data_IF_501676773668
#
_entry.id   IF_501676773668
#
_cell.length_a   1.000
_cell.length_b   1.000
_cell.length_c   1.000
_cell.angle_alpha   90.00
_cell.angle_beta   90.00
_cell.angle_gamma   90.00
#
_symmetry.space_group_name_H-M   'P 1'
#
loop_
_entity.id
_entity.type
_entity.pdbx_description
1 polymer ?
#
# COMPACT_ATOMS: atom_id res chain seq x y z
N UNK A 1 -0.41 -12.31 32.08
CA UNK A 1 0.24 -11.55 31.97
C UNK A 1 0.82 -11.96 29.87
N UNK A 2 0.50 -13.30 29.25
CA UNK A 2 0.81 -12.83 27.56
C UNK A 2 -0.28 -12.06 26.88
N UNK A 3 -1.92 -11.80 27.75
CA UNK A 3 -2.93 -10.83 26.92
C UNK A 3 -2.09 -9.31 27.33
N UNK A 4 -2.04 -9.19 28.24
CA UNK A 4 -1.48 -7.50 28.31
C UNK A 4 -0.44 -7.31 27.51
N UNK A 5 0.75 -8.06 27.30
CA UNK A 5 1.70 -7.98 26.65
C UNK A 5 1.03 -7.84 25.20
N UNK A 6 0.03 -8.56 24.54
CA UNK A 6 -0.36 -8.38 23.21
C UNK A 6 -1.27 -7.18 23.09
N UNK A 7 -1.80 -6.60 24.05
CA UNK A 7 -2.50 -5.62 24.17
C UNK A 7 -1.83 -4.25 23.80
N UNK A 8 -0.66 -4.13 25.10
CA UNK A 8 0.39 -3.20 24.97
C UNK A 8 0.95 -3.08 23.30
N UNK A 9 1.35 -4.42 22.78
CA UNK A 9 1.80 -4.31 21.98
C UNK A 9 1.27 -3.35 20.69
N UNK A 10 -0.05 -4.09 20.88
CA UNK A 10 -1.20 -3.45 19.82
C UNK A 10 -1.84 -1.48 19.81
N UNK A 11 -1.23 -1.20 21.41
CA UNK A 11 -1.66 0.11 21.55
C UNK A 11 -0.59 0.81 21.25
N UNK A 12 0.33 0.42 21.19
CA UNK A 12 1.85 0.72 20.85
C UNK A 12 2.01 0.32 19.33
N UNK A 13 1.37 -0.25 18.65
CA UNK A 13 1.24 -0.54 17.31
C UNK A 13 0.33 0.70 16.27
N UNK A 14 -0.85 0.39 17.06
CA UNK A 14 -1.64 1.79 16.75
C UNK A 14 -1.76 3.57 16.76
N UNK A 15 -1.17 3.56 18.13
CA UNK A 15 -0.56 4.95 18.79
C UNK A 15 0.75 4.92 17.13
N UNK A 16 1.69 3.91 17.10
CA UNK A 16 2.28 4.53 15.73
C UNK A 16 2.05 4.93 14.39
N UNK A 17 1.22 3.90 14.22
CA UNK A 17 0.52 4.13 13.20
C UNK A 17 -0.47 5.60 12.53
N UNK A 18 -0.50 6.22 14.20
CA UNK A 18 -1.01 7.59 14.09
C UNK A 18 -0.18 8.51 14.01
N UNK A 19 0.93 8.00 14.84
CA UNK A 19 2.06 9.49 14.26
C UNK A 19 3.05 9.03 13.28
N UNK A 20 3.03 8.11 12.96
CA UNK A 20 3.85 7.72 11.60
C UNK A 20 3.34 6.33 10.57
N UNK A 21 2.54 7.17 9.81
CA UNK A 21 2.28 5.93 9.13
C UNK A 21 3.39 5.62 7.96
N UNK A 22 3.00 4.24 7.79
CA UNK A 22 4.66 3.59 6.50
C UNK A 22 3.89 4.62 5.26
N UNK A 23 2.50 4.26 5.10
CA UNK A 23 1.83 5.06 3.75
C UNK A 23 0.67 5.74 4.23
N UNK A 24 1.10 7.15 3.57
CA UNK A 24 0.19 8.35 2.85
C UNK A 24 -0.60 8.40 2.11
N UNK A 25 -2.01 8.99 1.39
CA UNK A 25 -2.17 9.10 0.31
C UNK A 25 -1.90 10.62 -0.34
N UNK A 26 -1.45 10.86 -1.15
CA UNK A 26 -1.26 11.97 -2.51
C UNK A 26 -2.47 11.71 -3.43
N UNK A 27 -3.39 12.61 -4.00
CA UNK A 27 -4.08 12.78 -4.77
C UNK A 27 -3.27 13.98 -5.74
N UNK A 28 -3.24 13.18 -7.37
CA UNK A 28 -2.82 13.77 -8.53
C UNK A 28 -3.64 13.70 -9.69
N UNK A 29 -3.98 14.54 -10.38
CA UNK A 29 -4.70 14.73 -11.81
C UNK A 29 -3.23 13.87 -13.06
N UNK A 30 -1.99 14.31 -12.88
CA UNK A 30 -1.10 13.46 -13.72
C UNK A 30 -0.51 12.41 -12.77
N UNK A 31 -0.56 11.43 -13.79
CA UNK A 31 0.55 10.24 -13.26
C UNK A 31 1.98 10.63 -13.12
N UNK A 32 2.75 9.85 -12.27
CA UNK A 32 4.15 10.74 -11.70
C UNK A 32 4.93 9.49 -12.38
N UNK A 33 5.69 10.25 -12.86
CA UNK A 33 6.92 9.56 -13.36
C UNK A 33 7.49 8.45 -12.11
N UNK A 34 8.44 7.27 -12.70
CA UNK A 34 9.18 6.55 -11.71
C UNK A 34 9.88 7.21 -10.31
N UNK A 35 10.87 8.35 -11.32
CA UNK A 35 12.01 8.60 -10.14
C UNK A 35 11.26 10.32 -9.31
N UNK A 36 9.96 10.39 -9.87
CA UNK A 36 9.35 11.31 -8.88
C UNK A 36 8.55 10.90 -7.43
N UNK A 37 8.47 9.18 -7.76
CA UNK A 37 7.63 8.38 -7.04
C UNK A 37 8.87 8.64 -5.64
N UNK A 38 8.09 9.19 -4.47
CA UNK A 38 8.42 9.64 -3.00
C UNK A 38 8.35 7.98 -2.32
N UNK A 39 9.29 7.51 -1.51
CA UNK A 39 8.99 6.21 -1.01
C UNK A 39 7.68 6.19 0.82
N UNK A 40 7.21 6.27 0.82
CA UNK A 40 5.72 6.80 1.57
C UNK A 40 4.51 6.56 1.51
N UNK A 41 4.64 7.30 -0.16
CA UNK A 41 3.70 7.68 -0.57
C UNK A 41 2.30 7.27 -1.76
N UNK A 42 1.19 7.27 -1.96
CA UNK A 42 0.50 6.72 -2.48
C UNK A 42 -0.16 7.54 -3.00
N UNK A 43 0.25 7.69 -4.30
CA UNK A 43 -0.07 8.58 -5.51
C UNK A 43 -1.52 8.07 -6.12
N UNK A 44 -2.47 8.85 -5.97
CA UNK A 44 -3.84 8.22 -6.48
C UNK A 44 -4.26 9.67 -7.65
N UNK A 45 -4.05 8.60 -8.98
CA UNK A 45 -4.01 9.33 -10.39
C UNK A 45 -5.38 9.61 -10.71
N UNK A 46 -6.03 10.53 -10.54
CA UNK A 46 -7.63 10.90 -10.50
C UNK A 46 -7.52 12.07 -12.22
N UNK A 47 -8.79 11.80 -12.79
CA UNK A 47 -9.45 12.19 -13.85
C UNK A 47 -10.66 12.58 -14.46
N UNK A 48 -10.88 13.94 -13.56
CA UNK A 48 -12.60 13.76 -13.94
C UNK A 48 -13.22 13.68 -12.53
N UNK A 49 -12.56 13.71 -11.53
CA UNK A 49 -13.04 13.52 -10.21
C UNK A 49 -12.95 12.31 -9.90
N UNK A 50 -12.55 11.22 -10.57
CA UNK A 50 -12.66 9.93 -10.74
C UNK A 50 -11.37 8.79 -10.45
N UNK A 51 -10.96 8.42 -9.39
CA UNK A 51 -9.95 7.55 -9.47
C UNK A 51 -9.51 6.56 -10.66
N UNK A 52 -8.15 6.66 -10.98
CA UNK A 52 -8.00 5.81 -12.22
C UNK A 52 -6.87 4.77 -11.89
N UNK A 53 -5.56 5.41 -10.75
CA UNK A 53 -4.66 4.63 -10.45
C UNK A 53 -4.18 4.71 -9.13
N UNK A 54 -3.77 3.93 -8.32
CA UNK A 54 -3.31 3.89 -7.68
C UNK A 54 -1.36 3.64 -7.56
N UNK A 55 -0.45 4.72 -7.44
CA UNK A 55 0.54 4.37 -7.74
C UNK A 55 1.28 4.62 -6.87
N UNK A 56 2.38 3.48 -6.05
CA UNK A 56 3.57 4.05 -5.38
C UNK A 56 4.86 3.11 -6.09
N UNK A 57 6.03 3.63 -4.92
CA UNK A 57 6.93 2.83 -5.02
C UNK A 57 6.84 1.49 -4.51
N UNK A 58 7.36 0.41 -4.85
CA UNK A 58 7.63 -0.87 -3.79
C UNK A 58 8.42 -0.51 -2.28
N UNK A 59 7.56 -0.74 -1.38
CA UNK A 59 7.90 -0.56 0.08
C UNK A 59 9.24 -1.70 0.11
N UNK A 60 9.02 -2.68 -0.73
CA UNK A 60 10.43 -3.58 0.63
C UNK A 60 11.64 -3.28 -0.09
N UNK A 61 11.37 -1.53 -0.60
CA UNK A 61 12.67 -1.06 -1.34
C UNK A 61 13.84 -1.83 -2.47
N UNK A 62 13.29 -2.60 -3.81
CA UNK A 62 13.65 -2.99 -5.01
C UNK A 62 13.87 -1.27 -5.60
N UNK A 63 12.67 -0.55 -5.52
CA UNK A 63 13.10 0.53 -6.53
C UNK A 63 11.83 0.72 -7.48
N UNK A 64 11.03 -0.99 -7.65
CA UNK A 64 9.93 -1.09 -8.58
C UNK A 64 9.23 -0.17 -8.37
N UNK A 65 8.54 0.74 -9.46
CA UNK A 65 6.86 1.18 -9.57
C UNK A 65 5.83 0.22 -9.37
N UNK A 66 4.61 0.31 -8.54
CA UNK A 66 3.51 -0.15 -8.82
C UNK A 66 3.02 0.53 -9.31
N UNK A 67 1.69 -0.09 -10.14
CA UNK A 67 0.65 0.54 -10.71
C UNK A 67 -0.50 0.22 -10.55
N UNK A 68 -1.70 0.72 -9.33
CA UNK A 68 -2.50 -0.63 -9.35
C UNK A 68 -4.06 -0.17 -9.92
N UNK A 69 -4.77 -1.02 -10.82
CA UNK A 69 -5.79 -0.68 -11.24
C UNK A 69 -7.21 -0.31 -10.30
N UNK A 70 -7.61 1.18 -10.54
CA UNK A 70 -8.76 1.37 -9.33
C UNK A 70 -10.36 1.17 -10.18
N UNK A 71 -9.76 1.12 -11.42
CA UNK A 71 -10.82 0.89 -12.67
C UNK A 71 -12.20 -0.37 -12.33
N UNK A 72 -13.31 0.10 -11.96
CA UNK A 72 -14.26 -1.14 -11.24
C UNK A 72 -14.38 -1.93 -12.49
N UNK A 73 -14.57 -1.95 -13.33
CA UNK A 73 -14.53 -2.73 -14.70
C UNK A 73 -13.42 -3.53 -15.03
N UNK A 74 -12.11 -3.07 -14.59
CA UNK A 74 -10.67 -3.91 -15.09
C UNK A 74 -10.53 -4.85 -13.89
N UNK A 75 -9.45 -5.91 -14.13
CA UNK A 75 -9.12 -6.96 -13.02
C UNK A 75 -7.63 -7.20 -13.18
N UNK A 76 -6.52 -7.21 -11.77
CA UNK A 76 -7.04 -6.92 -10.93
C UNK A 76 -7.45 -5.33 -10.37
N UNK A 77 -8.11 -5.07 -9.75
CA UNK A 77 -8.95 -4.13 -9.37
C UNK A 77 -8.59 -3.87 -7.76
N UNK A 78 -8.19 -2.65 -7.37
CA UNK A 78 -8.03 -2.64 -6.37
C UNK A 78 -9.07 -1.29 -5.74
N UNK A 79 -9.48 -0.97 -4.40
CA UNK A 79 -9.76 0.02 -3.72
C UNK A 79 -9.04 0.46 -2.65
N UNK A 80 -9.70 1.89 -2.67
CA UNK A 80 -8.29 2.62 -2.04
C UNK A 80 -9.29 3.85 -1.10
N UNK A 81 -9.20 3.76 0.26
CA UNK A 81 -9.62 4.08 1.10
C UNK A 81 -8.17 5.43 1.70
N UNK A 82 -9.00 6.52 2.41
CA UNK A 82 -8.09 7.71 2.70
C UNK A 82 -9.48 8.33 4.04
N UNK A 83 -8.36 8.35 4.98
CA UNK A 83 -9.00 8.32 6.81
C UNK A 83 -8.69 9.85 6.73
N UNK A 84 -8.98 10.66 8.02
CA UNK A 84 -9.03 11.64 8.35
C UNK A 84 -7.58 12.17 8.56
N UNK A 85 -6.73 11.25 8.93
CA UNK A 85 -5.29 11.30 8.72
C UNK A 85 -4.33 11.15 7.75
N UNK A 86 -5.03 11.07 6.50
CA UNK A 86 -4.23 10.93 4.80
C UNK A 86 -3.69 9.81 4.81
N UNK A 87 -3.95 8.80 5.80
CA UNK A 87 -3.52 7.13 5.99
C UNK A 87 -4.58 6.13 4.73
N UNK A 88 -3.56 5.61 3.77
CA UNK A 88 -4.59 4.63 3.23
C UNK A 88 -4.66 3.50 3.13
N UNK A 89 -5.68 2.86 3.00
CA UNK A 89 -5.71 1.44 2.54
C UNK A 89 -6.51 1.26 1.24
N UNK A 90 -6.04 0.07 1.18
CA UNK A 90 -5.49 -0.76 0.11
C UNK A 90 -6.69 -2.18 0.18
N UNK A 91 -7.39 -2.71 -0.85
CA UNK A 91 -8.10 -3.81 -0.63
C UNK A 91 -7.99 -4.04 -2.33
N UNK A 92 -7.82 -5.46 -2.58
CA UNK A 92 -7.37 -6.64 -1.78
C UNK A 92 -5.87 -6.01 -1.82
N UNK A 93 -5.00 -7.44 -0.87
CA UNK A 93 -3.62 -7.37 -0.56
C UNK A 93 -2.88 -7.13 -2.59
N UNK A 94 -1.61 -6.37 -2.42
CA UNK A 94 -0.74 -5.85 -3.15
C UNK A 94 0.02 -7.23 -3.48
N UNK A 95 0.20 -7.74 -4.68
CA UNK A 95 1.21 -9.06 -4.71
C UNK A 95 1.35 -8.60 -6.21
N UNK A 96 2.99 -8.72 -5.99
CA UNK A 96 3.72 -8.43 -7.42
C UNK A 96 3.97 -9.89 -7.88
N UNK A 97 3.55 -10.14 -9.07
CA UNK A 97 4.25 -11.31 -9.69
C UNK A 97 5.04 -11.80 -10.37
N UNK A 98 6.26 -10.78 -10.83
CA UNK A 98 7.31 -10.07 -11.61
C UNK A 98 8.21 -9.37 -10.27
N UNK A 99 9.61 -9.62 -10.85
CA UNK A 99 10.48 -8.82 -9.86
C UNK A 99 10.59 -9.70 -8.29
N UNK A 100 10.52 -8.35 -7.24
CA UNK A 100 10.73 -8.95 -6.06
C UNK A 100 9.94 -9.76 -5.44
N UNK A 101 8.63 -10.58 -6.07
CA UNK A 101 7.42 -10.77 -5.44
C UNK A 101 6.92 -10.24 -4.25
N UNK A 102 7.19 -8.65 -3.72
CA UNK A 102 6.13 -8.09 -2.51
C UNK A 102 4.71 -8.58 -2.49
N UNK A 103 4.54 -9.23 -1.36
CA UNK A 103 2.93 -9.45 -1.31
C UNK A 103 2.79 -8.75 0.13
N UNK A 104 1.71 -8.01 -0.03
CA UNK A 104 1.68 -7.08 1.46
C UNK A 104 -0.05 -6.93 1.49
N UNK A 105 -0.39 -6.47 2.88
CA UNK A 105 -1.57 -5.81 2.76
C UNK A 105 -1.40 -4.09 3.28
N UNK A 106 -2.33 -3.37 3.06
CA UNK A 106 -2.07 -1.87 3.19
C UNK A 106 -3.33 -1.80 4.16
N UNK A 107 -3.04 -1.32 5.42
CA UNK A 107 -4.24 -1.02 6.11
C UNK A 107 -4.37 0.38 7.59
N UNK A 108 -5.12 1.62 6.79
CA UNK A 108 -4.85 2.71 8.12
C UNK A 108 -3.14 3.30 7.79
N UNK A 109 -2.43 3.15 6.66
CA UNK A 109 -1.01 3.38 6.48
C UNK A 109 -0.23 2.22 7.07
N UNK A 110 -0.71 1.09 7.32
CA UNK A 110 0.23 0.50 7.78
C UNK A 110 0.44 -0.66 7.18
N UNK A 111 1.81 -1.11 6.42
CA UNK A 111 2.51 -2.19 5.55
C UNK A 111 2.25 -3.26 6.29
N UNK A 112 1.34 -4.38 6.23
CA UNK A 112 1.24 -5.98 6.73
C UNK A 112 1.92 -7.16 5.16
N UNK A 113 3.43 -7.55 6.13
CA UNK A 113 3.72 -8.41 4.72
C UNK A 113 2.99 -9.64 5.02
N UNK A 114 2.44 -10.42 4.11
CA UNK A 114 2.49 -11.59 3.97
C UNK A 114 3.25 -12.93 4.02
N UNK A 115 3.02 -13.93 4.31
CA UNK A 115 4.02 -14.70 4.19
C UNK A 115 4.91 -15.49 3.34
N UNK A 116 4.19 -15.47 2.42
CA UNK A 116 4.58 -15.50 1.02
C UNK A 116 5.30 -14.49 0.18
N UNK A 117 5.48 -13.38 0.74
CA UNK A 117 6.49 -12.30 0.60
C UNK A 117 7.73 -12.61 0.33
N UNK A 118 8.30 -12.13 -1.38
CA UNK A 118 9.63 -12.49 -1.38
C UNK A 118 9.48 -13.85 -2.38
N UNK A 119 8.63 -14.43 -2.20
CA UNK A 119 9.02 -15.67 -2.97
C UNK A 119 8.42 -15.93 -4.25
N UNK A 120 8.65 -16.54 -5.73
CA UNK A 120 8.17 -17.15 -6.46
C UNK A 120 6.88 -18.28 -6.46
N UNK A 121 6.08 -17.84 -7.48
CA UNK A 121 4.79 -18.60 -7.34
C UNK A 121 5.32 -19.94 -8.24
N UNK A 122 6.72 -19.90 -8.69
CA UNK A 122 6.56 -21.18 -9.56
C UNK A 122 7.47 -21.95 -8.74
N UNK A 123 8.35 -22.04 -8.28
CA UNK A 123 9.02 -22.68 -7.42
C UNK A 123 8.13 -23.30 -5.94
N UNK A 124 7.25 -23.52 -5.90
CA UNK A 124 6.32 -24.61 -5.25
C UNK A 124 5.50 -25.53 -5.79
#
# INVERSE_FOLDING_TARGET
MKALRKYVAWLVREARSIVRPDLVLHSTERQPAPQELKSGVVYVVQGGGTPKWAVMRCPCGCGEKLQLSLNPTRRPRWTVHRDRLRRVSLQPSVRQTAGCFAHFWVRRGTIEWCGDSGSSPIER
#
